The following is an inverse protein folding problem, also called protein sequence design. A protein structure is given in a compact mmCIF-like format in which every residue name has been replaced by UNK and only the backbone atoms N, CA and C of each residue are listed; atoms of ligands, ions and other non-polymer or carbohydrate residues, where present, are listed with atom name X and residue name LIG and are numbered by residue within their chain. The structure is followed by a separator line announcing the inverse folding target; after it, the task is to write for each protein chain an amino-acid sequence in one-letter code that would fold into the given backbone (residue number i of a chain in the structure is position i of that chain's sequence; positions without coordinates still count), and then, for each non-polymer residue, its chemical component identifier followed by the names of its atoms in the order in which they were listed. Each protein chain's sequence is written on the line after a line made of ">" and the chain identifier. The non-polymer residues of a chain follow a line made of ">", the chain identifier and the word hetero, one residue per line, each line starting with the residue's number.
data_IF_557790710198
#
_entry.id   IF_557790710198
#
_cell.length_a   1.000
_cell.length_b   1.000
_cell.length_c   1.000
_cell.angle_alpha   90.00
_cell.angle_beta   90.00
_cell.angle_gamma   90.00
#
_symmetry.space_group_name_H-M   'P 1'
#
loop_
_entity.id
_entity.type
_entity.pdbx_description
1 polymer ?
#
# COMPACT_ATOMS: atom_id res chain seq x y z
N UNK A 1 -20.61 33.62 3.43
CA UNK A 1 -21.46 32.05 3.98
C UNK A 1 -21.02 31.12 2.49
N UNK A 2 -19.96 30.37 2.36
CA UNK A 2 -19.95 29.79 1.22
C UNK A 2 -21.20 28.54 1.24
N UNK A 3 -22.17 28.20 0.81
CA UNK A 3 -23.05 27.10 1.40
C UNK A 3 -22.43 26.20 -0.02
N UNK A 4 -22.37 25.08 1.01
CA UNK A 4 -21.84 23.75 0.22
C UNK A 4 -22.64 23.14 -0.87
N UNK A 5 -23.42 23.98 -2.06
CA UNK A 5 -24.03 23.69 -2.93
C UNK A 5 -23.59 22.56 -3.88
N UNK A 6 -22.30 21.83 -3.91
CA UNK A 6 -21.90 20.37 -4.20
C UNK A 6 -22.45 19.10 -3.45
N UNK A 7 -23.00 19.45 -2.54
CA UNK A 7 -24.11 18.07 -1.59
C UNK A 7 -25.20 17.93 -2.37
N UNK A 8 -25.75 19.30 -2.97
CA UNK A 8 -27.39 18.81 -3.13
C UNK A 8 -27.55 18.55 -4.53
N UNK A 9 -27.05 18.25 -5.40
CA UNK A 9 -27.44 18.28 -6.76
C UNK A 9 -27.07 17.44 -7.40
N UNK A 10 -25.82 16.24 -7.45
CA UNK A 10 -25.42 15.28 -8.34
C UNK A 10 -25.08 14.23 -7.57
N UNK A 11 -25.96 13.80 -6.60
CA UNK A 11 -25.92 12.19 -6.89
C UNK A 11 -27.73 12.16 -6.62
N UNK A 12 -28.41 11.79 -7.82
CA UNK A 12 -29.49 10.67 -7.99
C UNK A 12 -28.98 9.78 -7.36
N UNK A 13 -29.15 8.69 -6.43
CA UNK A 13 -28.82 7.64 -5.83
C UNK A 13 -29.59 6.54 -6.93
N UNK A 14 -29.94 6.93 -7.81
CA UNK A 14 -30.78 6.13 -9.06
C UNK A 14 -30.13 6.44 -10.33
N UNK A 15 -28.27 7.05 -10.41
CA UNK A 15 -28.07 6.59 -11.61
C UNK A 15 -27.42 5.11 -11.47
N UNK A 16 -28.08 4.96 -12.98
CA UNK A 16 -27.49 3.56 -13.52
C UNK A 16 -26.74 3.59 -14.78
N UNK A 17 -25.78 2.44 -14.53
CA UNK A 17 -24.91 2.48 -15.87
C UNK A 17 -25.46 1.93 -16.74
N UNK A 18 -24.46 1.85 -18.10
CA UNK A 18 -25.10 1.23 -19.53
C UNK A 18 -25.52 -0.26 -19.36
N UNK A 19 -25.10 -0.94 -18.20
CA UNK A 19 -25.29 -2.09 -17.67
C UNK A 19 -26.45 -2.32 -16.82
N UNK A 20 -27.47 -1.46 -16.46
CA UNK A 20 -28.52 -1.69 -16.01
C UNK A 20 -28.06 -1.67 -14.17
N UNK A 21 -26.98 -1.73 -13.90
CA UNK A 21 -26.67 -1.83 -12.69
C UNK A 21 -26.08 -0.42 -12.03
N UNK A 22 -26.49 -0.12 -10.55
CA UNK A 22 -25.58 0.59 -9.74
C UNK A 22 -24.52 0.92 -9.67
N UNK A 23 -23.87 2.06 -10.19
CA UNK A 23 -22.56 2.15 -10.20
C UNK A 23 -21.29 2.63 -8.88
N UNK A 24 -20.44 2.38 -8.57
CA UNK A 24 -19.90 2.47 -7.59
C UNK A 24 -18.82 3.74 -7.10
N UNK A 25 -18.85 4.63 -6.19
CA UNK A 25 -17.83 6.05 -5.98
C UNK A 25 -16.60 4.82 -5.63
N UNK A 26 -15.56 6.12 -6.32
CA UNK A 26 -14.41 5.59 -6.06
C UNK A 26 -13.85 6.77 -6.28
N UNK A 27 -11.87 6.15 -5.30
CA UNK A 27 -11.37 7.57 -5.40
C UNK A 27 -10.07 7.24 -6.19
N UNK A 28 -9.61 8.43 -7.23
CA UNK A 28 -8.50 8.89 -8.14
C UNK A 28 -7.28 8.89 -7.21
N UNK A 29 -6.73 7.68 -7.47
CA UNK A 29 -5.16 7.90 -7.25
C UNK A 29 -3.67 7.82 -7.89
N UNK A 30 -4.40 8.59 -9.36
CA UNK A 30 -3.73 8.91 -10.14
C UNK A 30 -2.62 10.14 -9.88
N UNK A 31 -1.44 10.65 -10.84
CA UNK A 31 -0.77 11.56 -10.44
C UNK A 31 -1.64 12.53 -10.95
N UNK A 32 -2.23 12.63 -12.02
CA UNK A 32 -3.20 14.06 -12.53
C UNK A 32 -4.51 14.26 -12.13
N UNK A 33 -5.03 12.97 -10.90
CA UNK A 33 -6.20 13.25 -10.02
C UNK A 33 -5.94 12.38 -8.68
N UNK A 34 -5.14 13.03 -7.88
CA UNK A 34 -4.95 12.29 -6.71
C UNK A 34 -6.12 12.55 -6.05
N UNK A 35 -6.55 11.88 -4.86
CA UNK A 35 -8.44 12.27 -3.96
C UNK A 35 -9.25 12.35 -5.27
N UNK A 36 -9.30 12.88 -5.85
CA UNK A 36 -10.70 13.18 -6.78
C UNK A 36 -11.57 12.16 -6.67
N UNK A 37 -12.96 12.37 -6.43
CA UNK A 37 -13.97 11.05 -6.45
C UNK A 37 -14.49 10.96 -7.96
N UNK A 38 -14.95 9.53 -7.86
CA UNK A 38 -15.91 9.66 -9.28
C UNK A 38 -16.39 8.41 -8.70
N UNK A 39 -17.39 7.97 -9.98
CA UNK A 39 -18.84 6.93 -9.97
C UNK A 39 -18.28 6.42 -11.18
N UNK A 40 -18.26 4.83 -11.16
CA UNK A 40 -18.10 4.50 -12.81
C UNK A 40 -18.57 2.86 -12.23
N UNK A 41 -19.15 2.43 -13.32
CA UNK A 41 -19.34 0.87 -13.63
C UNK A 41 -18.28 -0.09 -12.83
N UNK A 42 -19.17 -1.55 -12.02
CA UNK A 42 -18.41 -2.31 -11.45
C UNK A 42 -17.46 -2.74 -12.37
N UNK A 43 -17.26 -3.16 -13.68
CA UNK A 43 -16.45 -3.35 -14.70
C UNK A 43 -15.39 -2.05 -15.36
N UNK A 44 -15.57 -0.94 -15.40
CA UNK A 44 -15.55 -0.03 -15.78
C UNK A 44 -13.50 -0.44 -15.58
N UNK A 45 -12.94 -0.65 -17.05
CA UNK A 45 -11.22 -0.26 -17.07
C UNK A 45 -11.23 -2.18 -17.27
N UNK A 46 -12.33 -2.93 -17.54
CA UNK A 46 -11.91 -4.46 -18.17
C UNK A 46 -12.31 -4.60 -19.27
N UNK A 47 -11.46 -5.73 -19.90
CA UNK A 47 -11.83 -6.02 -21.22
C UNK A 47 -12.89 -6.45 -21.90
N UNK A 48 -14.09 -5.61 -22.58
CA UNK A 48 -14.95 -5.40 -22.49
C UNK A 48 -16.02 -4.59 -21.33
N UNK A 49 -15.83 -4.44 -20.87
CA UNK A 49 -16.12 -3.31 -19.91
C UNK A 49 -17.10 -2.33 -20.00
N UNK A 50 -17.99 -1.55 -19.15
CA UNK A 50 -18.44 -0.99 -19.23
C UNK A 50 -17.72 0.60 -19.31
N UNK A 51 -18.12 1.71 -20.15
CA UNK A 51 -17.16 2.82 -20.04
C UNK A 51 -18.00 3.79 -18.91
N UNK A 52 -18.78 3.23 -18.14
CA UNK A 52 -19.60 4.42 -17.23
C UNK A 52 -18.72 5.43 -16.35
N UNK A 53 -18.53 6.59 -16.42
CA UNK A 53 -17.71 6.74 -15.70
C UNK A 53 -18.07 8.59 -15.48
N UNK A 54 -17.92 9.18 -14.05
CA UNK A 54 -18.33 10.65 -13.89
C UNK A 54 -17.47 11.00 -12.59
N UNK A 55 -16.89 12.02 -13.19
CA UNK A 55 -16.40 12.97 -11.57
C UNK A 55 -17.15 13.46 -10.88
N UNK A 56 -17.43 13.34 -9.83
CA UNK A 56 -18.12 13.57 -8.68
C UNK A 56 -17.25 15.19 -8.23
N UNK A 57 -16.02 14.94 -7.60
CA UNK A 57 -15.25 16.23 -7.71
C UNK A 57 -14.97 17.43 -8.74
N UNK A 58 -14.86 18.40 -8.88
CA UNK A 58 -14.13 19.69 -9.71
C UNK A 58 -12.78 18.93 -9.54
N UNK A 59 -12.39 19.43 -10.70
CA UNK A 59 -10.58 19.14 -11.48
C UNK A 59 -10.46 19.99 -10.18
N UNK A 60 -9.20 19.53 -9.39
CA UNK A 60 -7.90 20.03 -8.81
C UNK A 60 -7.28 20.66 -9.06
N UNK A 61 -7.00 22.00 -8.27
CA UNK A 61 -5.66 23.09 -8.27
C UNK A 61 -4.76 22.35 -8.96
N UNK A 62 -3.77 22.89 -9.57
CA UNK A 62 -1.98 22.10 -10.11
C UNK A 62 -1.16 22.64 -8.81
N UNK A 63 -1.98 23.46 -7.61
CA UNK A 63 -1.14 23.26 -6.12
C UNK A 63 -1.11 22.39 -5.41
N UNK A 64 -2.97 22.24 -5.58
CA UNK A 64 -3.27 20.87 -4.63
C UNK A 64 -2.92 19.88 -4.87
N UNK A 65 -2.32 19.56 -6.57
CA UNK A 65 -1.74 18.01 -7.20
C UNK A 65 -0.96 18.01 -6.56
N UNK A 66 0.36 18.61 -6.77
CA UNK A 66 1.74 18.80 -6.80
C UNK A 66 1.83 18.35 -4.90
N UNK A 67 1.20 19.19 -4.06
CA UNK A 67 1.04 18.81 -2.40
C UNK A 67 0.85 17.49 -2.15
N UNK A 68 0.08 17.22 -2.94
CA UNK A 68 -0.91 15.89 -2.52
C UNK A 68 0.23 15.18 -2.49
N UNK A 69 0.52 14.96 -3.98
CA UNK A 69 1.73 13.79 -4.55
C UNK A 69 2.93 13.96 -3.90
N UNK A 70 3.49 14.94 -3.54
CA UNK A 70 4.76 15.16 -2.78
C UNK A 70 4.61 14.53 -1.06
N UNK A 71 3.04 15.11 -0.19
CA UNK A 71 3.02 13.94 0.77
C UNK A 71 3.00 12.32 0.69
N UNK A 72 2.01 12.03 -0.69
CA UNK A 72 1.99 10.97 -0.47
C UNK A 72 2.99 9.65 -1.03
N UNK A 73 4.19 10.45 -1.80
CA UNK A 73 5.99 10.05 -1.80
C UNK A 73 6.37 10.12 -1.21
N UNK A 74 6.39 10.95 0.26
CA UNK A 74 7.20 11.01 1.72
C UNK A 74 6.26 10.21 2.70
N UNK A 75 4.89 9.88 2.36
CA UNK A 75 4.29 9.15 3.40
C UNK A 75 4.89 7.72 2.81
N UNK A 76 4.90 7.59 1.58
CA UNK A 76 5.06 6.19 0.92
C UNK A 76 6.76 5.82 1.18
N UNK A 77 7.50 6.59 1.59
CA UNK A 77 8.98 6.49 2.31
C UNK A 77 9.14 6.38 3.21
N UNK A 78 8.15 6.72 4.06
CA UNK A 78 8.23 6.51 5.63
C UNK A 78 8.03 5.29 6.16
N UNK A 79 6.71 4.72 5.64
CA UNK A 79 6.26 3.55 5.51
C UNK A 79 6.96 2.14 4.43
N UNK A 80 8.16 2.86 3.53
CA UNK A 80 8.14 2.08 2.60
C UNK A 80 10.13 1.69 3.37
N UNK A 81 9.77 2.04 4.68
CA UNK A 81 11.74 1.35 4.92
C UNK A 81 12.27 1.92 6.21
N UNK A 82 11.94 1.13 7.31
CA UNK A 82 12.78 0.58 8.63
C UNK A 82 12.82 -0.97 8.25
N UNK A 83 13.94 -1.63 8.05
CA UNK A 83 14.09 -2.62 7.90
C UNK A 83 14.07 -3.50 9.58
N UNK A 84 12.85 -3.23 10.53
CA UNK A 84 12.64 -3.86 11.58
C UNK A 84 13.66 -5.11 12.10
N UNK A 85 14.85 -5.30 12.43
CA UNK A 85 15.71 -5.93 12.57
C UNK A 85 14.84 -6.78 14.38
N UNK A 86 14.89 -8.03 13.59
CA UNK A 86 13.69 -8.17 14.87
C UNK A 86 14.95 -9.33 15.70
N UNK A 87 15.67 -9.49 16.73
CA UNK A 87 16.72 -10.49 18.01
C UNK A 87 16.12 -11.43 18.42
N UNK A 88 15.68 -12.42 17.91
CA UNK A 88 15.24 -13.53 18.64
C UNK A 88 16.48 -14.45 18.87
N UNK A 89 17.08 -14.49 20.29
CA UNK A 89 17.93 -15.52 21.15
C UNK A 89 17.20 -16.68 21.72
N UNK A 90 17.45 -17.78 21.07
CA UNK A 90 16.94 -18.63 21.56
C UNK A 90 18.23 -19.74 21.63
N UNK A 91 18.32 -20.79 22.92
CA UNK A 91 19.46 -21.36 24.18
C UNK A 91 18.74 -22.52 23.55
N UNK A 92 19.02 -23.35 22.69
CA UNK A 92 18.70 -24.94 22.44
C UNK A 92 19.90 -25.59 22.97
N UNK A 93 19.86 -26.12 24.68
CA UNK A 93 20.80 -27.20 25.04
C UNK A 93 21.96 -27.02 25.51
N UNK A 94 22.77 -27.34 27.08
CA UNK A 94 23.73 -27.34 27.14
C UNK A 94 24.99 -26.94 26.60
N UNK A 95 25.47 -27.12 25.53
CA UNK A 95 26.84 -26.56 24.51
C UNK A 95 26.58 -25.81 23.24
N UNK A 96 25.31 -25.11 23.03
CA UNK A 96 25.16 -24.18 21.68
C UNK A 96 24.24 -23.30 21.83
N UNK A 97 24.89 -21.86 21.91
CA UNK A 97 24.47 -21.07 21.81
C UNK A 97 24.26 -20.97 19.85
N UNK A 98 23.23 -20.51 19.83
CA UNK A 98 22.25 -19.88 18.50
C UNK A 98 21.65 -18.68 18.08
N UNK A 99 22.64 -17.31 17.72
CA UNK A 99 21.63 -16.16 17.65
C UNK A 99 21.31 -16.51 15.99
N UNK A 100 19.67 -15.94 16.40
CA UNK A 100 18.95 -15.52 15.00
C UNK A 100 18.67 -14.33 14.67
N UNK A 101 18.86 -13.49 13.60
CA UNK A 101 19.01 -12.26 13.17
C UNK A 101 18.03 -12.19 12.47
N UNK A 102 16.82 -11.91 12.55
CA UNK A 102 15.66 -11.65 11.02
C UNK A 102 15.31 -10.27 10.73
N UNK A 103 15.83 -9.75 9.64
CA UNK A 103 15.35 -8.57 9.16
C UNK A 103 14.32 -8.61 8.18
N UNK A 104 13.14 -7.80 8.49
CA UNK A 104 11.99 -7.99 7.80
C UNK A 104 12.15 -6.50 6.82
N UNK A 105 11.68 -7.35 5.44
CA UNK A 105 12.04 -6.32 4.36
C UNK A 105 11.21 -7.11 3.19
N UNK A 106 11.38 -6.95 2.09
CA UNK A 106 10.76 -7.35 0.89
C UNK A 106 11.56 -8.76 0.40
N UNK A 107 13.04 -9.37 1.29
CA UNK A 107 13.47 -10.39 1.50
C UNK A 107 14.01 -10.27 2.98
N UNK A 108 13.76 -11.98 3.30
CA UNK A 108 13.91 -12.14 5.09
C UNK A 108 15.62 -12.73 4.69
N UNK A 109 16.39 -12.27 5.47
CA UNK A 109 17.57 -12.83 5.77
C UNK A 109 17.59 -13.04 7.23
N UNK A 110 18.16 -14.68 7.40
CA UNK A 110 18.58 -14.99 8.78
C UNK A 110 20.09 -15.39 8.67
N UNK A 111 20.60 -14.91 9.70
CA UNK A 111 21.54 -15.32 9.81
C UNK A 111 21.44 -16.42 11.21
N UNK A 112 21.97 -17.64 10.91
CA UNK A 112 22.31 -18.49 12.34
C UNK A 112 23.89 -18.56 12.80
N UNK A 113 24.25 -18.24 14.02
CA UNK A 113 25.18 -18.21 13.91
C UNK A 113 25.57 -19.43 15.06
N UNK A 114 25.86 -20.80 15.31
CA UNK A 114 26.53 -21.33 16.03
C UNK A 114 27.41 -21.48 16.74
N UNK A 115 27.47 -20.89 18.11
CA UNK A 115 28.74 -20.93 19.26
C UNK A 115 28.48 -22.30 20.01
N UNK A 116 29.58 -23.33 19.74
CA UNK A 116 30.19 -24.63 20.22
C UNK A 116 31.19 -23.89 21.27
N UNK A 117 31.01 -24.61 22.64
CA UNK A 117 31.92 -24.21 23.76
C UNK A 117 33.76 -24.68 22.96
N UNK A 118 34.13 -25.34 22.18
CA UNK A 118 34.97 -25.46 21.89
C UNK A 118 34.86 -25.69 20.18
N UNK A 119 35.98 -24.54 20.10
CA UNK A 119 37.34 -23.58 18.66
C UNK A 119 36.74 -23.59 17.30
N UNK A 120 35.66 -24.52 16.94
CA UNK A 120 34.83 -24.35 15.98
C UNK A 120 33.35 -23.59 15.50
N UNK A 121 33.42 -22.42 15.50
CA UNK A 121 31.96 -21.41 14.81
C UNK A 121 31.64 -22.19 13.20
N UNK A 122 30.26 -21.63 13.22
CA UNK A 122 29.93 -21.84 11.40
C UNK A 122 28.76 -20.98 11.48
N UNK A 123 28.93 -19.97 10.36
CA UNK A 123 28.19 -19.18 10.09
C UNK A 123 26.96 -19.18 8.65
N UNK A 124 26.16 -19.62 9.17
CA UNK A 124 25.53 -19.94 7.55
C UNK A 124 24.07 -18.45 7.24
N UNK A 125 24.15 -17.93 6.40
CA UNK A 125 23.47 -17.36 5.60
C UNK A 125 22.19 -17.42 4.74
N UNK A 126 21.22 -17.68 5.59
CA UNK A 126 19.94 -17.70 4.46
C UNK A 126 19.26 -16.53 3.94
N UNK A 127 18.97 -16.93 2.91
CA UNK A 127 18.30 -15.22 1.49
C UNK A 127 16.95 -16.17 1.46
N UNK A 128 15.50 -16.16 1.77
CA UNK A 128 14.63 -16.28 1.81
C UNK A 128 13.34 -15.39 0.61
N UNK A 129 13.44 -15.39 -0.44
CA UNK A 129 12.64 -14.75 -1.55
C UNK A 129 11.34 -15.36 -1.66
N UNK A 130 10.53 -14.46 -1.50
CA UNK A 130 9.26 -14.84 -2.14
C UNK A 130 8.49 -15.79 -3.24
#
# INVERSE_FOLDING_TARGET
>A
MWTQTAEEFIINEQEICGCGKIPVRRTSWTDDNPGRRYISCKRFGEPNGCCYFVYLDPPMCNRARQIILVLLRRANRTLGGEAIAMLLVALVGAATTVLLVALVGEVVVVLLVTLPGDEKWSCDVFLFLP
#
